data_IF_562309466522
#
_entry.id   IF_562309466522
#
_cell.length_a   1.000
_cell.length_b   1.000
_cell.length_c   1.000
_cell.angle_alpha   90.00
_cell.angle_beta   90.00
_cell.angle_gamma   90.00
#
_symmetry.space_group_name_H-M   'P 1'
#
loop_
_entity.id
_entity.type
_entity.pdbx_description
1 polymer ?
#
# COMPACT_ATOMS: atom_id res chain seq x y z
N UNK A 1 61.10 -3.10 -7.01
CA UNK A 1 60.78 -1.60 -6.92
C UNK A 1 60.17 -1.12 -8.20
N UNK A 2 58.88 -0.87 -8.28
CA UNK A 2 57.62 -0.76 -7.92
C UNK A 2 56.36 -1.45 -9.23
N UNK A 3 56.00 -2.13 -8.66
CA UNK A 3 54.33 -2.17 -9.57
C UNK A 3 53.89 -1.44 -8.91
N UNK A 4 52.83 -0.57 -9.99
CA UNK A 4 51.71 0.84 -9.34
C UNK A 4 50.34 -0.16 -9.35
N UNK A 5 50.33 -1.34 -8.05
CA UNK A 5 49.09 -1.55 -7.89
C UNK A 5 48.21 -0.09 -7.93
N UNK A 6 47.20 -0.59 -9.52
CA UNK A 6 46.26 0.73 -9.82
C UNK A 6 45.24 0.58 -8.93
N UNK A 7 45.13 1.30 -8.14
CA UNK A 7 44.16 1.17 -7.13
C UNK A 7 43.02 1.88 -7.87
N UNK A 8 42.25 0.72 -8.42
CA UNK A 8 41.00 1.06 -9.41
C UNK A 8 39.97 2.42 -8.39
N UNK A 9 39.35 2.93 -8.90
CA UNK A 9 38.95 4.23 -8.28
C UNK A 9 37.43 3.40 -8.11
N UNK A 10 36.82 3.79 -6.96
CA UNK A 10 35.50 3.21 -6.29
C UNK A 10 34.66 3.21 -7.40
N UNK A 11 34.63 3.98 -8.83
CA UNK A 11 33.66 4.15 -9.57
C UNK A 11 34.32 2.93 -10.61
N UNK A 12 35.07 2.36 -10.94
CA UNK A 12 35.46 1.43 -11.87
C UNK A 12 35.77 0.21 -11.06
N UNK A 13 35.75 0.12 -9.97
CA UNK A 13 35.19 -1.10 -9.29
C UNK A 13 33.86 -0.91 -9.16
N UNK A 14 32.85 0.17 -9.05
CA UNK A 14 31.28 -0.03 -9.45
C UNK A 14 30.89 -0.72 -10.54
N UNK A 15 31.91 0.05 -11.60
CA UNK A 15 31.10 -0.24 -13.05
C UNK A 15 32.12 -1.63 -13.41
N UNK A 16 32.67 -2.35 -12.76
CA UNK A 16 33.40 -3.59 -13.43
C UNK A 16 32.66 -4.89 -12.69
N UNK A 17 32.11 -4.08 -11.53
CA UNK A 17 30.84 -5.05 -10.65
C UNK A 17 29.65 -5.55 -11.00
N UNK A 18 29.41 -3.82 -11.75
CA UNK A 18 27.84 -3.59 -12.53
C UNK A 18 28.29 -4.85 -13.75
N UNK A 19 29.07 -5.12 -14.46
CA UNK A 19 29.16 -5.77 -15.74
C UNK A 19 29.54 -7.11 -15.46
N UNK A 20 30.11 -7.34 -14.37
CA UNK A 20 30.37 -8.89 -13.62
C UNK A 20 28.80 -9.09 -13.07
N UNK A 21 27.89 -8.70 -12.21
CA UNK A 21 26.66 -8.65 -12.18
C UNK A 21 25.82 -7.40 -11.76
N UNK A 22 24.59 -7.72 -12.86
CA UNK A 22 23.64 -6.56 -12.85
C UNK A 22 22.71 -6.02 -11.75
N UNK A 23 22.83 -7.47 -10.57
CA UNK A 23 22.22 -6.98 -9.06
C UNK A 23 22.52 -6.19 -8.45
N UNK A 24 23.97 -5.67 -8.93
CA UNK A 24 24.50 -4.59 -7.85
C UNK A 24 23.90 -3.20 -8.47
N UNK A 25 22.92 -2.45 -9.26
CA UNK A 25 22.74 -1.49 -9.34
C UNK A 25 21.18 -1.74 -9.60
N UNK A 26 20.38 -2.63 -10.11
CA UNK A 26 19.13 -3.00 -10.06
C UNK A 26 18.57 -4.30 -10.22
N UNK A 27 17.32 -4.09 -9.17
CA UNK A 27 16.52 -5.33 -9.47
C UNK A 27 16.43 -6.57 -9.77
N UNK A 28 16.60 -8.11 -9.76
CA UNK A 28 16.13 -8.91 -10.83
C UNK A 28 15.03 -8.47 -11.68
N UNK A 29 15.38 -8.89 -12.84
CA UNK A 29 13.93 -8.84 -13.94
C UNK A 29 12.44 -9.64 -13.61
N UNK A 30 12.82 -10.40 -12.93
CA UNK A 30 11.29 -11.01 -12.07
C UNK A 30 10.78 -10.12 -11.18
N UNK A 31 11.53 -9.33 -10.43
CA UNK A 31 10.83 -8.60 -9.50
C UNK A 31 10.83 -7.23 -10.24
N UNK A 32 10.89 -6.51 -10.60
CA UNK A 32 10.71 -5.49 -12.03
C UNK A 32 9.54 -6.21 -12.37
N UNK A 33 9.24 -7.20 -13.30
CA UNK A 33 7.96 -7.39 -14.09
C UNK A 33 6.96 -8.35 -13.04
N UNK A 34 6.78 -8.34 -11.89
CA UNK A 34 5.86 -8.48 -10.47
C UNK A 34 5.41 -7.20 -10.19
N UNK A 35 6.38 -6.00 -9.79
CA UNK A 35 6.14 -5.23 -9.66
C UNK A 35 4.91 -4.19 -10.45
N UNK A 36 5.36 -4.10 -11.63
CA UNK A 36 4.69 -3.96 -13.24
C UNK A 36 2.99 -4.73 -12.87
N UNK A 37 3.35 -5.90 -13.08
CA UNK A 37 1.74 -6.47 -13.13
C UNK A 37 0.87 -6.58 -11.88
N UNK A 38 1.49 -6.61 -11.13
CA UNK A 38 0.26 -6.09 -9.89
C UNK A 38 0.43 -5.14 -9.68
N UNK A 39 1.18 -4.01 -10.45
CA UNK A 39 1.07 -2.40 -9.96
C UNK A 39 0.02 -2.11 -10.66
N UNK A 40 -0.03 -2.84 -12.51
CA UNK A 40 -1.37 -2.65 -13.30
C UNK A 40 -2.47 -3.29 -12.87
N UNK A 41 -2.08 -4.64 -12.21
CA UNK A 41 -3.77 -5.23 -11.84
C UNK A 41 -4.19 -4.38 -10.44
N UNK A 42 -3.57 -3.79 -9.75
CA UNK A 42 -4.19 -3.14 -8.37
C UNK A 42 -4.71 -1.52 -8.83
N UNK A 43 -4.38 -0.55 -10.17
CA UNK A 43 -5.00 -0.02 -10.87
C UNK A 43 -6.36 -0.33 -11.66
N UNK A 44 -5.95 -1.32 -12.17
CA UNK A 44 -7.20 -1.99 -12.91
C UNK A 44 -8.21 -2.89 -11.98
N UNK A 45 -8.20 -2.73 -11.01
CA UNK A 45 -9.06 -3.40 -9.71
C UNK A 45 -9.50 -1.58 -8.86
N UNK A 46 -9.01 -1.19 -8.90
CA UNK A 46 -9.69 0.16 -8.44
C UNK A 46 -10.01 1.13 -9.66
N UNK A 47 -10.38 0.78 -10.87
CA UNK A 47 -11.47 1.18 -11.78
C UNK A 47 -12.54 -0.02 -12.04
N UNK A 48 -12.17 -1.31 -11.31
CA UNK A 48 -13.21 -1.98 -11.37
C UNK A 48 -14.47 -2.12 -10.25
N UNK A 49 -13.52 -1.40 -9.09
CA UNK A 49 -14.20 -1.26 -7.71
C UNK A 49 -15.08 0.09 -7.69
N UNK A 50 -14.41 1.02 -8.31
CA UNK A 50 -15.20 2.24 -9.02
C UNK A 50 -16.41 1.95 -9.99
N UNK A 51 -15.84 1.23 -10.84
CA UNK A 51 -17.20 0.95 -11.57
C UNK A 51 -18.39 0.02 -11.42
N UNK A 52 -18.39 -0.45 -10.39
CA UNK A 52 -19.32 -1.34 -9.45
C UNK A 52 -19.81 -0.75 -8.59
N UNK A 53 -19.72 0.65 -7.87
CA UNK A 53 -19.54 1.21 -6.65
C UNK A 53 -20.56 2.04 -6.98
N UNK A 54 -19.78 2.83 -8.21
CA UNK A 54 -20.55 4.26 -8.77
C UNK A 54 -21.25 3.94 -10.00
N UNK A 55 -21.29 2.85 -11.13
CA UNK A 55 -22.46 2.74 -12.34
C UNK A 55 -23.12 1.72 -12.25
N UNK A 56 -23.32 1.39 -11.00
CA UNK A 56 -24.58 0.16 -10.75
C UNK A 56 -25.33 0.39 -9.83
N UNK A 57 -26.78 -0.02 -9.85
CA UNK A 57 -27.57 0.63 -8.81
C UNK A 57 -27.57 -0.10 -7.44
N UNK A 58 -27.55 -1.46 -7.73
CA UNK A 58 -26.91 -2.10 -6.03
C UNK A 58 -25.61 -1.17 -5.32
N UNK A 59 -24.22 -1.42 -6.64
CA UNK A 59 -23.16 -0.59 -5.86
C UNK A 59 -23.68 0.70 -5.09
N UNK A 60 -24.41 1.70 -5.90
CA UNK A 60 -24.89 3.13 -5.38
C UNK A 60 -25.73 2.71 -3.77
N UNK A 61 -26.28 1.95 -3.72
CA UNK A 61 -27.16 1.12 -2.70
C UNK A 61 -26.58 0.98 -1.24
N UNK A 62 -26.06 -0.02 -2.04
CA UNK A 62 -24.95 -0.64 -0.90
C UNK A 62 -24.18 0.53 -0.19
N UNK A 63 -23.25 1.85 -1.05
CA UNK A 63 -22.55 2.77 -0.70
C UNK A 63 -23.54 3.90 0.55
N UNK A 64 -24.55 4.18 0.07
CA UNK A 64 -25.55 4.53 0.94
C UNK A 64 -26.45 4.37 1.76
N UNK A 65 -26.43 3.01 2.23
CA UNK A 65 -26.66 2.26 3.37
C UNK A 65 -25.77 2.27 4.04
N UNK A 66 -24.43 2.09 3.97
CA UNK A 66 -22.84 2.33 4.72
C UNK A 66 -22.72 3.60 5.04
N UNK A 67 -23.08 4.49 4.28
CA UNK A 67 -22.78 5.89 4.62
C UNK A 67 -23.53 6.88 5.20
N UNK A 68 -24.91 6.42 5.49
CA UNK A 68 -26.27 6.27 6.70
C UNK A 68 -26.16 6.15 7.55
N UNK A 69 -25.22 4.80 7.65
CA UNK A 69 -25.72 3.91 8.76
C UNK A 69 -24.71 3.47 9.83
N UNK A 70 -23.53 3.61 9.12
CA UNK A 70 -21.95 2.94 9.52
C UNK A 70 -21.85 3.38 10.71
N UNK A 71 -21.88 4.68 10.64
CA UNK A 71 -21.28 5.20 12.73
C UNK A 71 -21.88 4.86 13.92
N UNK A 72 -23.30 4.53 13.62
CA UNK A 72 -24.41 3.57 14.57
C UNK A 72 -24.10 2.12 14.44
N UNK A 73 -23.38 1.86 13.54
CA UNK A 73 -22.84 0.71 13.44
C UNK A 73 -20.96 -0.10 14.18
N UNK A 74 -20.51 0.83 14.35
CA UNK A 74 -19.27 0.88 14.98
C UNK A 74 -19.55 0.29 16.55
N UNK A 75 -18.62 -0.93 16.96
CA UNK A 75 -18.65 -1.24 17.76
C UNK A 75 -18.34 0.10 18.88
N UNK A 76 -18.80 -0.08 20.23
CA UNK A 76 -18.69 0.99 21.21
C UNK A 76 -17.28 1.44 21.63
N UNK A 77 -16.36 0.16 21.04
CA UNK A 77 -14.60 0.50 21.66
C UNK A 77 -14.08 0.77 20.50
N UNK A 78 -14.27 1.01 19.65
CA UNK A 78 -14.00 1.30 18.25
C UNK A 78 -14.16 2.74 18.13
N UNK A 79 -15.85 3.19 17.85
CA UNK A 79 -15.98 4.22 17.76
C UNK A 79 -15.28 5.29 18.15
N UNK A 80 -14.75 5.44 19.30
CA UNK A 80 -13.84 6.84 20.26
C UNK A 80 -12.60 6.94 19.23
N UNK A 81 -11.98 5.56 19.32
CA UNK A 81 -10.43 5.48 18.58
C UNK A 81 -11.10 6.00 16.65
N UNK A 82 -12.02 5.65 15.96
CA UNK A 82 -12.02 5.86 14.53
C UNK A 82 -12.69 7.50 14.53
N UNK A 83 -13.81 7.98 15.51
CA UNK A 83 -13.55 9.24 15.71
C UNK A 83 -12.31 10.56 15.92
N UNK A 84 -11.06 10.32 16.47
CA UNK A 84 -9.72 10.72 16.97
C UNK A 84 -9.56 10.98 15.20
N UNK A 85 -9.62 9.72 14.20
CA UNK A 85 -9.30 9.63 12.97
C UNK A 85 -10.51 10.52 12.09
N UNK A 86 -11.56 11.21 12.33
CA UNK A 86 -12.61 12.25 11.69
C UNK A 86 -12.12 13.36 12.14
N UNK A 87 -10.79 13.77 12.81
CA UNK A 87 -10.53 15.06 12.37
C UNK A 87 -9.45 15.50 11.63
N UNK A 88 -9.73 16.17 10.26
CA UNK A 88 -8.41 16.44 9.16
C UNK A 88 -7.39 16.57 9.88
N UNK A 89 -7.37 17.46 10.56
CA UNK A 89 -6.02 17.86 11.05
C UNK A 89 -4.96 16.79 11.64
N UNK A 90 -5.49 15.76 12.41
CA UNK A 90 -4.80 14.56 13.51
C UNK A 90 -4.41 13.27 11.86
N UNK A 91 -5.24 13.68 10.90
CA UNK A 91 -5.07 12.77 9.56
C UNK A 91 -3.72 13.42 8.90
N UNK A 92 -3.93 14.17 8.51
CA UNK A 92 -2.90 15.18 7.68
C UNK A 92 -1.51 15.42 8.38
N UNK A 93 -1.75 15.80 10.16
CA UNK A 93 -0.44 15.86 11.05
C UNK A 93 0.36 14.32 11.36
N UNK A 94 -0.45 13.74 11.28
CA UNK A 94 0.61 12.40 11.16
C UNK A 94 0.91 11.69 10.03
N UNK A 95 0.09 11.65 8.89
CA UNK A 95 0.75 11.59 7.60
C UNK A 95 2.12 12.49 6.99
N UNK A 96 1.85 13.54 7.98
CA UNK A 96 2.97 14.93 7.58
C UNK A 96 4.69 13.94 8.09
N UNK A 97 4.15 13.81 9.19
CA UNK A 97 5.17 13.19 10.28
C UNK A 97 5.89 12.14 9.92
N UNK A 98 5.10 11.44 9.64
CA UNK A 98 5.24 9.66 8.68
C UNK A 98 6.39 10.09 7.60
N UNK A 99 5.55 10.84 6.79
CA UNK A 99 6.35 11.34 5.49
C UNK A 99 7.89 11.98 6.01
N UNK A 100 7.62 12.90 6.93
CA UNK A 100 9.00 13.57 7.39
C UNK A 100 10.28 12.73 7.77
N UNK A 101 9.21 11.50 8.55
CA UNK A 101 10.79 10.60 9.60
C UNK A 101 10.83 9.91 7.94
N UNK A 102 10.51 9.75 6.84
CA UNK A 102 10.74 8.60 6.29
C UNK A 102 11.91 9.18 5.25
N UNK A 103 11.81 10.55 4.60
CA UNK A 103 12.83 11.77 4.42
C UNK A 103 13.89 11.58 5.31
N UNK A 104 13.64 12.23 6.46
CA UNK A 104 14.80 11.89 7.53
C UNK A 104 15.57 10.79 7.36
N UNK A 105 15.04 9.44 7.41
CA UNK A 105 15.70 8.20 7.47
C UNK A 105 16.48 8.43 6.28
N UNK A 106 15.64 8.45 4.97
CA UNK A 106 16.91 8.82 4.32
C UNK A 106 17.84 9.48 3.52
N UNK A 107 17.93 10.74 4.02
CA UNK A 107 18.64 12.16 4.35
C UNK A 107 20.00 11.34 5.24
N UNK A 108 19.90 10.51 6.39
CA UNK A 108 20.82 10.07 7.28
C UNK A 108 21.58 9.02 6.51
N UNK A 109 20.72 7.97 5.87
CA UNK A 109 21.26 6.72 5.44
C UNK A 109 22.11 7.48 3.19
N UNK A 110 21.83 8.91 3.58
CA UNK A 110 22.39 9.28 1.92
C UNK A 110 21.79 8.40 1.07
N UNK A 111 20.75 8.56 0.88
CA UNK A 111 19.76 7.65 -0.28
C UNK A 111 19.44 9.06 -1.46
N UNK A 112 20.00 9.95 -1.67
CA UNK A 112 19.18 10.71 -2.84
C UNK A 112 18.36 9.95 -3.43
N UNK A 113 18.76 9.15 -4.49
CA UNK A 113 17.47 9.18 -5.71
C UNK A 113 16.57 8.11 -4.89
N UNK A 114 16.40 7.48 -3.55
CA UNK A 114 15.02 7.02 -3.08
C UNK A 114 14.62 8.24 -2.61
N UNK A 115 14.90 9.30 -1.85
CA UNK A 115 14.62 10.60 -2.24
C UNK A 115 13.54 11.60 -3.19
N UNK A 116 13.80 11.48 -4.39
CA UNK A 116 13.96 11.89 -5.56
C UNK A 116 12.45 10.78 -5.76
N UNK A 117 12.71 9.50 -6.10
CA UNK A 117 12.16 8.51 -6.23
C UNK A 117 10.56 8.33 -5.57
N UNK A 118 10.64 8.64 -4.60
CA UNK A 118 9.52 9.06 -3.07
C UNK A 118 8.62 10.37 -3.50
N UNK A 119 9.61 11.34 -3.22
CA UNK A 119 8.84 12.29 -3.45
C UNK A 119 8.03 12.28 -5.30
N UNK A 120 8.45 11.49 -6.27
CA UNK A 120 7.27 11.67 -7.36
C UNK A 120 6.55 10.83 -6.97
N UNK A 121 6.77 9.49 -6.06
CA UNK A 121 5.13 8.88 -5.88
C UNK A 121 4.36 9.61 -4.58
N UNK A 122 5.04 9.93 -3.86
CA UNK A 122 3.99 11.03 -3.20
C UNK A 122 3.63 12.13 -4.48
N UNK A 123 4.23 13.00 -5.05
CA UNK A 123 3.78 13.91 -5.98
C UNK A 123 2.66 13.14 -7.12
N UNK A 124 2.87 11.56 -7.56
CA UNK A 124 1.32 11.14 -8.40
C UNK A 124 0.11 10.66 -7.30
N UNK A 125 0.69 10.19 -6.19
CA UNK A 125 -0.68 10.16 -5.62
C UNK A 125 -1.45 11.38 -5.12
N UNK A 126 -0.38 12.61 -5.11
CA UNK A 126 -1.33 13.84 -5.00
C UNK A 126 -2.25 13.70 -6.11
N UNK A 127 -1.74 14.28 -7.00
CA UNK A 127 -2.00 14.40 -8.66
C UNK A 127 -3.39 13.08 -8.83
N UNK A 128 -3.38 12.01 -8.44
CA UNK A 128 -4.65 10.87 -8.33
C UNK A 128 -5.45 11.37 -7.40
N UNK A 129 -5.10 12.02 -6.35
CA UNK A 129 -6.37 12.73 -5.59
C UNK A 129 -7.40 13.39 -5.89
N UNK A 130 -6.28 14.51 -6.85
CA UNK A 130 -6.57 16.30 -6.91
C UNK A 130 -7.23 15.69 -8.57
N UNK A 131 -7.07 14.84 -9.11
CA UNK A 131 -7.34 14.80 -10.72
C UNK A 131 -8.46 14.09 -11.48
N UNK A 132 -8.69 13.14 -10.30
CA UNK A 132 -9.39 11.92 -10.61
C UNK A 132 -10.78 12.22 -10.42
N UNK A 133 -10.94 13.15 -9.18
CA UNK A 133 -12.52 13.81 -8.70
C UNK A 133 -13.02 14.35 -9.60
N UNK A 134 -12.13 15.39 -10.36
CA UNK A 134 -13.52 16.61 -11.38
C UNK A 134 -13.58 15.15 -12.74
N UNK A 135 -12.38 13.98 -13.26
CA UNK A 135 -12.08 13.16 -14.10
C UNK A 135 -13.65 11.97 -13.98
N UNK A 136 -14.03 11.55 -13.18
CA UNK A 136 -15.13 10.65 -12.71
C UNK A 136 -16.17 11.23 -12.29
N UNK A 137 -17.34 10.77 -13.58
CA UNK A 137 -18.32 11.59 -13.62
C UNK A 137 -19.33 9.94 -12.60
N UNK A 138 -20.39 10.68 -11.42
CA UNK A 138 -21.23 10.06 -10.79
C UNK A 138 -22.40 10.06 -11.38
N UNK A 139 -23.20 9.27 -12.05
CA UNK A 139 -24.40 8.98 -12.81
C UNK A 139 -25.15 8.94 -11.42
N UNK A 140 -26.58 9.60 -11.96
CA UNK A 140 -27.75 9.00 -10.39
C UNK A 140 -28.32 8.21 -10.86
N UNK A 141 -28.40 6.78 -10.31
CA UNK A 141 -29.18 6.20 -10.60
C UNK A 141 -29.95 5.26 -9.27
N UNK A 142 -29.88 5.87 -8.33
CA UNK A 142 -30.64 5.54 -7.42
C UNK A 142 -31.09 7.45 -6.47
N UNK A 143 -32.08 7.31 -5.52
CA UNK A 143 -32.42 8.55 -4.58
C UNK A 143 -31.46 8.67 -3.45
N UNK A 144 -30.50 9.15 -3.28
CA UNK A 144 -29.47 9.41 -2.51
C UNK A 144 -29.49 9.94 -1.66
N UNK A 145 -29.51 9.30 0.02
CA UNK A 145 -28.77 10.38 0.90
C UNK A 145 -27.82 10.90 1.28
N UNK A 146 -26.77 10.12 0.80
CA UNK A 146 -25.77 10.61 0.42
C UNK A 146 -24.95 11.97 -0.53
N UNK A 147 -24.21 12.47 -0.37
CA UNK A 147 -24.07 13.72 -1.47
C UNK A 147 -23.96 13.52 -2.46
N UNK A 148 -24.85 14.38 -3.76
CA UNK A 148 -24.86 13.58 -5.11
C UNK A 148 -23.26 13.98 -5.79
N UNK A 149 -22.44 14.46 -5.29
CA UNK A 149 -21.06 14.93 -5.97
C UNK A 149 -20.27 13.95 -5.72
N UNK A 150 -19.35 13.23 -6.69
CA UNK A 150 -18.31 12.78 -7.07
C UNK A 150 -17.16 13.47 -5.60
N UNK A 151 -16.87 12.06 -4.77
CA UNK A 151 -15.52 12.18 -3.81
C UNK A 151 -15.29 11.05 -4.22
N UNK A 152 -14.80 10.47 -5.38
CA UNK A 152 -13.67 9.43 -5.39
C UNK A 152 -12.93 9.90 -6.23
N UNK A 153 -10.92 9.55 -5.75
CA UNK A 153 -10.45 8.92 -4.45
C UNK A 153 -10.62 9.91 -3.09
N UNK A 154 -10.85 8.93 -2.13
CA UNK A 154 -10.83 9.86 -1.03
C UNK A 154 -9.18 10.12 -0.60
N UNK A 155 -9.02 11.69 -0.40
CA UNK A 155 -7.69 12.35 -0.36
C UNK A 155 -6.65 11.96 0.75
N UNK A 156 -7.79 11.53 2.25
CA UNK A 156 -7.08 11.64 3.37
C UNK A 156 -6.44 9.75 3.46
N UNK A 157 -7.50 9.11 2.88
CA UNK A 157 -6.73 7.43 2.79
C UNK A 157 -5.75 7.92 1.92
N UNK A 158 -5.34 7.85 0.92
CA UNK A 158 -4.66 8.23 -0.12
C UNK A 158 -3.40 8.92 0.43
N UNK A 159 -3.87 10.52 1.29
CA UNK A 159 -2.55 10.53 2.04
C UNK A 159 -1.80 9.84 3.14
N UNK A 160 -2.69 8.73 4.41
CA UNK A 160 -2.40 8.02 5.06
C UNK A 160 -1.53 6.99 4.27
N UNK A 161 -1.96 6.69 3.58
CA UNK A 161 -1.41 5.05 2.56
C UNK A 161 -0.08 5.30 2.48
N UNK A 162 -0.18 6.73 1.44
CA UNK A 162 1.29 6.94 0.76
C UNK A 162 2.09 7.15 1.83
N UNK A 163 1.67 8.06 2.76
CA UNK A 163 3.07 8.16 4.18
C UNK A 163 3.47 6.94 4.39
N UNK A 164 2.47 5.89 5.09
CA UNK A 164 2.32 4.78 4.88
C UNK A 164 3.64 3.56 4.46
N UNK A 165 3.35 3.96 2.98
CA UNK A 165 4.13 3.41 2.34
C UNK A 165 5.36 4.00 2.23
N UNK A 166 5.79 5.22 1.78
CA UNK A 166 7.03 5.75 2.52
C UNK A 166 7.67 5.44 3.66
N UNK A 167 6.97 5.43 4.25
CA UNK A 167 7.92 5.47 5.36
C UNK A 167 8.29 3.79 5.49
N UNK A 168 7.82 2.53 4.95
CA UNK A 168 7.87 1.61 4.77
C UNK A 168 9.38 1.28 3.95
N UNK A 169 9.00 1.75 2.88
CA UNK A 169 9.71 1.93 2.02
C UNK A 169 11.30 2.61 2.12
N UNK A 170 11.27 3.52 3.31
CA UNK A 170 12.58 4.57 3.76
C UNK A 170 13.19 3.39 5.06
N UNK A 171 12.41 2.55 5.73
CA UNK A 171 13.02 2.39 6.74
C UNK A 171 14.38 0.90 6.51
N UNK A 172 15.29 0.95 7.27
CA UNK A 172 16.28 -0.46 7.27
C UNK A 172 15.17 -1.44 7.63
N UNK A 173 15.79 -2.67 6.69
CA UNK A 173 15.07 -3.80 6.83
C UNK A 173 14.68 -3.86 7.81
N UNK A 174 15.24 -4.29 9.12
CA UNK A 174 14.65 -4.66 10.58
C UNK A 174 13.45 -4.10 11.04
N UNK A 175 13.09 -3.30 10.75
CA UNK A 175 11.76 -1.85 10.65
C UNK A 175 10.61 -1.98 9.92
N UNK A 176 10.84 -2.87 8.59
CA UNK A 176 9.87 -2.95 7.16
C UNK A 176 8.90 -3.66 7.60
N UNK A 177 8.73 -4.48 8.51
CA UNK A 177 7.73 -5.31 9.03
C UNK A 177 7.07 -4.59 10.42
N UNK A 178 7.41 -4.22 11.25
CA UNK A 178 6.58 -3.14 12.12
C UNK A 178 5.91 -2.30 11.48
N UNK A 179 6.85 -1.24 10.58
CA UNK A 179 6.02 -0.03 10.10
C UNK A 179 4.88 -0.28 8.65
N UNK A 180 5.00 -1.71 8.09
CA UNK A 180 3.38 -2.34 7.56
C UNK A 180 2.92 -2.25 8.68
N UNK A 181 2.59 -3.04 9.72
CA UNK A 181 1.87 -3.43 10.82
C UNK A 181 1.16 -1.99 11.53
N UNK A 182 2.18 -0.97 11.41
CA UNK A 182 1.37 0.39 12.49
C UNK A 182 0.72 0.80 10.83
N UNK A 183 1.52 1.31 9.95
CA UNK A 183 0.89 1.29 8.03
C UNK A 183 -0.46 1.02 8.02
N UNK A 184 -0.84 -0.50 8.22
CA UNK A 184 -2.14 -1.04 7.99
C UNK A 184 -2.91 -0.74 8.99
N UNK A 185 -2.68 -0.48 10.60
CA UNK A 185 -3.47 -0.47 11.66
C UNK A 185 -4.03 1.22 10.85
N UNK A 186 -2.77 2.03 11.06
CA UNK A 186 -3.21 3.40 10.47
C UNK A 186 -4.34 3.91 9.38
N UNK A 187 -3.92 3.01 8.24
CA UNK A 187 -4.89 3.30 7.06
C UNK A 187 -6.12 2.72 7.32
N UNK A 188 -6.41 1.72 8.27
CA UNK A 188 -7.70 0.91 8.05
C UNK A 188 -8.27 2.05 8.98
N UNK A 189 -8.11 2.64 10.47
CA UNK A 189 -8.74 3.55 10.80
C UNK A 189 -8.79 4.90 10.53
N UNK A 190 -8.37 5.63 9.69
CA UNK A 190 -8.48 6.41 8.34
C UNK A 190 -9.25 6.56 7.43
N UNK A 191 -9.49 4.57 6.89
CA UNK A 191 -10.47 4.53 5.76
C UNK A 191 -11.92 4.08 6.49
N UNK A 192 -12.08 3.95 7.65
CA UNK A 192 -12.84 3.69 8.44
C UNK A 192 -13.82 5.16 8.86
N UNK A 193 -12.77 5.93 9.47
CA UNK A 193 -13.20 7.11 9.89
C UNK A 193 -13.56 8.57 9.31
N UNK A 194 -13.05 8.07 7.92
CA UNK A 194 -13.70 9.00 6.61
C UNK A 194 -15.47 8.34 6.39
N UNK A 195 -15.40 6.72 6.73
CA UNK A 195 -17.09 6.54 6.40
C UNK A 195 -18.17 6.84 7.52
N UNK A 196 -17.44 6.60 8.93
CA UNK A 196 -18.16 7.19 10.05
C UNK A 196 -18.23 8.08 9.75
N UNK A 197 -17.51 9.32 9.72
CA UNK A 197 -17.78 10.84 9.38
C UNK A 197 -18.78 10.94 8.59
N UNK A 198 -19.17 10.23 8.00
CA UNK A 198 -19.71 10.42 6.46
C UNK A 198 -19.21 11.42 5.09
N UNK A 199 -18.03 11.42 4.97
CA UNK A 199 -17.76 12.49 4.15
C UNK A 199 -17.10 11.62 3.05
N UNK A 200 -16.94 10.59 2.98
CA UNK A 200 -16.26 9.45 1.88
C UNK A 200 -17.38 7.98 1.84
N UNK A 201 -17.77 7.49 0.50
CA UNK A 201 -17.83 6.43 0.92
C UNK A 201 -17.35 5.15 0.48
N UNK A 202 -17.55 3.71 0.68
CA UNK A 202 -16.59 2.91 0.95
C UNK A 202 -15.64 2.19 -0.47
N UNK A 203 -16.65 2.59 -1.61
CA UNK A 203 -15.68 2.52 -3.12
C UNK A 203 -14.40 3.69 -2.61
N UNK A 204 -14.77 4.78 -2.16
CA UNK A 204 -13.70 5.43 -2.41
C UNK A 204 -12.35 5.53 -1.46
N UNK A 205 -12.78 5.04 -0.53
CA UNK A 205 -11.57 4.15 0.32
C UNK A 205 -10.34 3.28 0.01
N UNK A 206 -11.54 2.18 -0.87
CA UNK A 206 -10.94 0.96 -1.41
C UNK A 206 -10.14 1.54 -2.95
N UNK A 207 -10.91 2.14 -3.51
CA UNK A 207 -10.38 2.55 -4.92
C UNK A 207 -8.64 3.42 -4.30
N UNK A 208 -8.99 4.19 -3.79
CA UNK A 208 -7.16 5.05 -2.94
C UNK A 208 -6.79 4.46 -2.17
N UNK A 209 -6.54 3.12 -1.96
CA UNK A 209 -5.61 2.15 -1.11
C UNK A 209 -5.23 1.29 -2.41
N UNK A 210 -5.86 1.12 -3.40
CA UNK A 210 -5.69 -0.03 -4.27
C UNK A 210 -4.28 1.36 -5.62
N UNK A 211 -5.13 2.36 -5.82
CA UNK A 211 -4.22 3.70 -6.35
C UNK A 211 -2.80 3.30 -6.13
N UNK A 212 -2.92 3.91 -4.59
CA UNK A 212 -1.63 3.72 -3.75
C UNK A 212 -0.61 2.74 -3.94
N UNK A 213 -1.16 1.78 -3.49
CA UNK A 213 -0.51 0.63 -4.19
C UNK A 213 0.19 0.24 -5.40
N UNK A 214 -0.74 0.45 -6.40
CA UNK A 214 -0.59 0.47 -7.77
C UNK A 214 0.82 1.12 -8.40
N UNK A 215 0.61 2.32 -7.41
CA UNK A 215 1.85 3.51 -7.85
C UNK A 215 3.13 3.01 -6.89
N UNK A 216 2.21 2.28 -5.95
CA UNK A 216 3.86 2.08 -5.26
C UNK A 216 4.65 0.55 -5.65
N UNK A 217 4.02 0.10 -6.11
CA UNK A 217 4.65 -1.02 -6.96
C UNK A 217 5.03 -0.67 -8.46
N UNK A 218 4.69 0.24 -9.02
CA UNK A 218 5.00 0.77 -10.49
C UNK A 218 6.41 1.84 -9.77
N UNK A 219 6.36 2.70 -8.34
CA UNK A 219 7.89 3.06 -7.73
C UNK A 219 8.75 2.13 -7.78
N UNK A 220 8.61 0.84 -7.22
CA UNK A 220 9.59 0.15 -7.06
C UNK A 220 10.17 -1.11 -7.70
N UNK A 221 9.47 -0.78 -9.05
CA UNK A 221 9.64 -1.31 -10.70
C UNK A 221 11.44 -0.32 -11.13
N UNK A 222 11.40 0.82 -10.81
CA UNK A 222 12.36 1.68 -10.54
C UNK A 222 13.08 1.81 -10.03
N UNK A 223 13.03 1.50 -8.61
CA UNK A 223 14.41 1.02 -7.45
C UNK A 223 15.65 0.80 -8.24
N UNK A 224 16.32 1.66 -8.18
CA UNK A 224 18.20 1.47 -8.19
C UNK A 224 19.14 1.15 -7.15
N UNK A 225 20.54 0.87 -7.61
CA UNK A 225 21.17 1.01 -6.15
C UNK A 225 21.26 1.70 -4.84
N UNK A 226 21.08 2.68 -4.82
CA UNK A 226 20.59 4.04 -3.56
C UNK A 226 19.40 3.24 -3.08
N UNK A 227 18.27 2.42 -3.55
CA UNK A 227 17.27 1.76 -2.52
C UNK A 227 17.30 0.85 -2.24
N UNK A 228 18.60 0.04 -2.86
CA UNK A 228 19.01 -1.47 -2.46
C UNK A 228 19.91 -1.44 -1.41
N UNK A 229 19.67 -3.08 -0.69
CA UNK A 229 20.52 -2.85 0.17
C UNK A 229 22.08 -3.13 0.17
N UNK A 230 23.56 -2.89 0.71
CA UNK A 230 24.54 -3.23 0.43
C UNK A 230 25.22 -4.79 -0.09
N UNK A 231 25.89 -4.99 -1.59
CA UNK A 231 26.20 -6.05 -1.93
C UNK A 231 27.14 -6.93 -0.17
N UNK A 232 26.44 -7.82 0.03
CA UNK A 232 27.22 -8.52 1.00
C UNK A 232 26.16 -8.40 2.41
N UNK A 233 25.40 -7.59 2.67
CA UNK A 233 24.45 -7.35 3.49
C UNK A 233 23.19 -7.85 3.06
N UNK A 234 23.05 -8.24 2.27
CA UNK A 234 21.73 -9.30 1.66
C UNK A 234 21.47 -9.78 2.09
N UNK A 235 20.56 -10.10 3.02
CA UNK A 235 20.20 -11.50 3.84
C UNK A 235 18.38 -11.83 3.60
N UNK A 236 17.90 -12.44 3.59
CA UNK A 236 16.18 -12.56 4.15
C UNK A 236 15.65 -12.18 5.37
N UNK A 237 14.82 -12.04 5.75
CA UNK A 237 14.24 -11.60 7.12
C UNK A 237 13.07 -11.99 7.37
N UNK A 238 12.92 -12.81 8.03
CA UNK A 238 12.23 -13.36 8.86
C UNK A 238 10.86 -13.04 9.12
N UNK A 239 10.69 -11.90 9.75
CA UNK A 239 10.04 -11.23 10.11
C UNK A 239 9.39 -10.37 8.97
N UNK A 240 9.94 -10.44 7.41
CA UNK A 240 9.29 -9.89 6.50
C UNK A 240 8.51 -11.07 5.77
N UNK A 241 9.33 -12.11 5.83
CA UNK A 241 7.92 -13.28 5.49
C UNK A 241 6.95 -14.16 6.11
N UNK A 242 7.08 -13.56 7.82
CA UNK A 242 6.26 -13.83 8.41
C UNK A 242 4.71 -12.74 8.53
N UNK A 243 5.66 -11.62 8.50
CA UNK A 243 4.49 -10.44 8.46
C UNK A 243 3.66 -10.35 6.70
N UNK A 244 4.88 -10.31 6.03
CA UNK A 244 4.53 -10.23 4.55
C UNK A 244 3.44 -11.40 4.39
N UNK A 245 3.35 -13.02 4.93
CA UNK A 245 2.73 -14.05 4.20
C UNK A 245 1.34 -13.85 4.84
N UNK A 246 1.36 -13.76 6.19
CA UNK A 246 -0.12 -12.96 7.01
C UNK A 246 -0.86 -12.15 6.52
N UNK A 247 -0.01 -10.90 6.02
CA UNK A 247 -0.87 -9.83 5.66
C UNK A 247 -1.21 -9.97 4.17
N UNK A 248 -0.86 -10.47 3.49
CA UNK A 248 -1.07 -11.28 1.55
C UNK A 248 -2.39 -12.24 2.08
N UNK A 249 -2.07 -12.94 3.07
CA UNK A 249 -3.23 -14.67 3.44
C UNK A 249 -4.60 -14.07 4.02
N UNK A 250 -4.51 -12.79 4.83
CA UNK A 250 -5.51 -12.17 5.81
C UNK A 250 -6.15 -11.34 4.60
N UNK A 251 -5.42 -10.54 3.78
CA UNK A 251 -5.51 -9.87 2.60
C UNK A 251 -6.46 -10.05 1.54
N UNK A 252 -5.91 -11.37 1.26
CA UNK A 252 -6.61 -12.11 0.03
C UNK A 252 -7.61 -12.90 0.62
N UNK A 253 -7.56 -13.39 1.84
CA UNK A 253 -9.35 -14.05 2.77
C UNK A 253 -9.91 -13.39 2.75
N UNK A 254 -9.98 -12.19 3.19
CA UNK A 254 -10.25 -11.01 4.01
C UNK A 254 -11.54 -10.40 2.47
N UNK A 255 -11.01 -10.40 1.13
CA UNK A 255 -11.54 -10.08 0.02
C UNK A 255 -12.41 -10.64 -0.55
N UNK A 256 -12.01 -12.25 -0.58
CA UNK A 256 -12.82 -12.92 -1.09
C UNK A 256 -13.84 -12.98 -0.08
N UNK A 257 -14.02 -13.21 1.60
CA UNK A 257 -15.07 -13.37 2.42
C UNK A 257 -15.48 -11.70 2.46
N UNK A 258 -15.01 -10.83 2.44
CA UNK A 258 -16.01 -9.71 2.06
C UNK A 258 -16.81 -9.69 0.80
N UNK A 259 -16.14 -10.45 -0.48
CA UNK A 259 -17.08 -10.20 -1.42
C UNK A 259 -18.08 -11.21 -1.43
N UNK A 260 -18.04 -12.80 -0.80
CA UNK A 260 -18.92 -13.50 -0.59
C UNK A 260 -20.05 -12.84 0.47
N UNK A 261 -20.07 -11.84 1.39
CA UNK A 261 -20.87 -11.15 1.80
C UNK A 261 -21.39 -10.10 1.05
N UNK A 262 -20.99 -9.68 0.03
CA UNK A 262 -21.40 -8.67 -0.76
C UNK A 262 -22.85 -9.40 -1.55
N UNK A 263 -22.42 -10.71 -1.95
CA UNK A 263 -22.79 -11.78 -2.91
C UNK A 263 -24.07 -12.16 -1.70
N UNK A 264 -23.96 -12.64 -1.62
CA UNK A 264 -24.75 -13.00 -0.02
C UNK A 264 -26.24 -11.90 0.21
N UNK A 265 -25.98 -10.44 -0.03
CA UNK A 265 -26.82 -8.93 0.90
C UNK A 265 -27.23 -8.69 -0.89
N UNK A 266 -26.48 -9.06 -1.69
CA UNK A 266 -26.92 -8.00 -3.51
C UNK A 266 -28.43 -8.40 -3.47
N UNK A 267 -29.16 -9.55 -3.64
CA UNK A 267 -30.70 -9.73 -3.66
C UNK A 267 -31.65 -8.38 -3.16
N UNK A 268 -30.74 -7.90 -2.31
CA UNK A 268 -31.76 -7.23 -1.23
C UNK A 268 -31.65 -5.41 -1.49
N UNK A 269 -30.39 -4.90 -1.90
CA UNK A 269 -29.49 -3.72 -2.26
C UNK A 269 -30.79 -2.83 -2.93
N UNK A 270 -31.24 -3.59 -4.11
CA UNK A 270 -32.13 -2.84 -5.22
C UNK A 270 -33.08 -1.95 -4.46
N UNK A 271 -33.33 -2.79 -3.46
CA UNK A 271 -35.17 -2.53 -2.41
C UNK A 271 -34.53 -1.51 -1.04
N UNK A 272 -33.46 -1.45 -1.33
CA UNK A 272 -32.31 -0.73 0.35
C UNK A 272 -32.76 -1.54 1.38
N UNK A 273 -33.34 -3.52 1.38
CA UNK A 273 -34.37 -3.66 2.64
C UNK A 273 -32.84 -4.11 3.21
N UNK A 274 -33.43 -3.87 4.90
CA UNK A 274 -32.90 -3.63 6.17
C UNK A 274 -32.02 -4.63 6.52
N UNK A 275 -32.47 -5.79 6.10
CA UNK A 275 -31.77 -6.73 6.72
C UNK A 275 -30.18 -6.85 5.80
N UNK A 276 -29.92 -6.37 4.71
CA UNK A 276 -28.61 -6.03 4.28
C UNK A 276 -27.90 -4.87 4.95
N UNK A 277 -28.20 -4.41 5.77
CA UNK A 277 -27.83 -2.97 6.22
C UNK A 277 -26.33 -3.86 7.43
N UNK A 278 -26.39 -5.29 7.80
CA UNK A 278 -25.62 -5.58 8.93
C UNK A 278 -24.01 -6.32 7.89
N UNK A 279 -24.77 -6.97 6.99
CA UNK A 279 -23.69 -7.44 5.95
C UNK A 279 -22.97 -6.21 5.06
N UNK A 280 -23.57 -4.42 5.15
CA UNK A 280 -22.86 -4.05 4.35
C UNK A 280 -21.93 -3.55 4.95
N UNK A 281 -22.27 -3.38 6.49
CA UNK A 281 -21.17 -2.65 7.19
C UNK A 281 -19.89 -3.41 7.77
N UNK A 282 -20.55 -4.72 8.10
CA UNK A 282 -19.12 -5.83 8.27
C UNK A 282 -18.40 -5.87 6.99
N UNK A 283 -19.16 -6.09 5.80
CA UNK A 283 -17.77 -6.25 4.32
C UNK A 283 -17.09 -4.94 4.24
N UNK A 284 -17.75 -3.86 4.53
CA UNK A 284 -16.76 -2.66 4.21
C UNK A 284 -15.55 -2.52 5.60
N UNK A 285 -16.10 -2.97 6.41
CA UNK A 285 -14.93 -3.11 7.73
C UNK A 285 -13.65 -3.93 7.29
N UNK A 286 -14.52 -5.41 7.00
CA UNK A 286 -13.69 -5.96 6.49
C UNK A 286 -12.76 -5.95 5.59
N UNK A 287 -13.32 -5.47 3.99
CA UNK A 287 -12.40 -5.22 3.16
C UNK A 287 -11.67 -4.14 3.43
N UNK A 288 -12.55 -2.59 3.86
CA UNK A 288 -11.07 -1.69 4.37
C UNK A 288 -9.67 -2.76 4.38
N UNK A 289 -10.09 -3.69 5.88
CA UNK A 289 -9.07 -3.98 6.45
C UNK A 289 -8.21 -5.26 5.78
N UNK A 290 -8.90 -5.54 4.74
CA UNK A 290 -8.63 -6.72 4.03
C UNK A 290 -7.90 -6.18 2.96
N UNK A 291 -7.64 -5.04 2.16
CA UNK A 291 -7.28 -4.57 0.85
C UNK A 291 -6.25 -3.53 1.10
N UNK A 292 -6.30 -3.13 2.44
CA UNK A 292 -5.28 -2.56 2.90
C UNK A 292 -4.18 -3.22 3.45
N UNK A 293 -4.13 -4.66 4.08
CA UNK A 293 -3.34 -5.34 4.22
C UNK A 293 -2.63 -6.39 3.60
N UNK A 294 -3.70 -6.27 2.02
CA UNK A 294 -3.22 -6.55 0.90
C UNK A 294 -2.08 -6.28 0.22
N UNK A 295 -2.49 -4.17 0.15
CA UNK A 295 -1.47 -3.19 -0.15
C UNK A 295 -0.23 -3.10 0.34
N UNK A 296 -0.42 -3.50 1.82
CA UNK A 296 1.18 -2.73 2.67
C UNK A 296 1.92 -4.21 2.71
N UNK A 297 0.95 -5.26 2.39
CA UNK A 297 2.21 -6.57 2.26
C UNK A 297 3.04 -6.98 1.20
N UNK A 298 1.96 -6.61 0.44
CA UNK A 298 2.26 -6.93 -1.26
C UNK A 298 3.73 -5.75 -1.37
N UNK A 299 3.58 -4.52 -1.00
CA UNK A 299 4.62 -3.51 -0.82
C UNK A 299 5.41 -4.10 -0.02
N UNK A 300 5.54 -4.76 1.16
CA UNK A 300 6.74 -5.13 2.08
C UNK A 300 7.51 -6.38 1.36
N UNK A 301 6.91 -7.40 0.77
CA UNK A 301 7.38 -8.39 -0.21
C UNK A 301 7.66 -8.13 -1.07
N UNK A 302 7.86 -6.77 -2.21
CA UNK A 302 8.66 -6.24 -3.06
C UNK A 302 9.35 -5.56 -3.17
N UNK A 303 9.50 -4.73 -2.25
CA UNK A 303 10.19 -4.11 -0.86
C UNK A 303 11.07 -5.34 -0.96
N UNK A 304 10.87 -5.75 -0.16
CA UNK A 304 12.20 -6.73 0.09
C UNK A 304 13.12 -7.46 -0.92
N UNK A 305 11.79 -8.15 -2.11
CA UNK A 305 12.77 -8.56 -2.83
C UNK A 305 13.20 -7.51 -4.44
N UNK A 306 13.15 -6.23 -4.11
CA UNK A 306 13.66 -5.11 -5.10
C UNK A 306 15.13 -4.82 -4.02
N UNK A 307 15.11 -4.47 -3.16
CA UNK A 307 16.06 -3.99 -1.83
C UNK A 307 17.11 -5.01 -1.79
N UNK A 308 16.53 -6.58 -1.49
CA UNK A 308 17.69 -7.52 -1.43
C UNK A 308 17.65 -8.77 -2.69
N UNK A 309 18.00 -8.75 -3.69
CA UNK A 309 18.45 -9.44 -4.45
C UNK A 309 19.16 -10.18 -4.48
N UNK A 310 19.25 -11.19 -3.69
CA UNK A 310 20.30 -12.56 -3.78
C UNK A 310 21.43 -12.45 -4.99
N UNK A 311 22.35 -12.08 -4.86
CA UNK A 311 23.35 -12.71 -6.02
C UNK A 311 23.22 -14.15 -6.40
N UNK A 312 24.21 -14.71 -7.44
CA UNK A 312 25.07 -16.02 -7.29
C UNK A 312 26.03 -15.79 -6.51
N UNK A 313 26.70 -14.75 -6.22
CA UNK A 313 28.03 -14.58 -4.88
C UNK A 313 27.24 -14.49 -3.44
N UNK A 314 26.39 -14.03 -3.63
CA UNK A 314 25.58 -14.08 -2.15
C UNK A 314 25.34 -15.79 -1.68
N UNK A 315 25.33 -16.44 -2.64
CA UNK A 315 25.07 -17.88 -2.37
C UNK A 315 26.01 -18.69 -2.03
N UNK A 316 27.31 -17.95 -1.52
CA UNK A 316 28.32 -18.86 -1.26
C UNK A 316 28.06 -18.09 0.42
N UNK A 317 27.42 -18.67 0.96
CA UNK A 317 27.83 -18.66 2.49
C UNK A 317 28.20 -20.26 2.27
N UNK A 318 29.24 -20.69 2.55
CA UNK A 318 30.11 -21.57 2.76
C UNK A 318 29.02 -22.59 3.92
N UNK A 319 28.68 -24.18 3.29
CA UNK A 319 27.99 -24.72 4.60
C UNK A 319 28.71 -24.52 5.63
N UNK A 320 28.07 -24.56 7.18
CA UNK A 320 28.75 -24.33 8.31
C UNK A 320 29.08 -25.78 8.15
N UNK A 321 31.29 -25.64 8.66
CA UNK A 321 31.61 -26.88 8.86
C UNK A 321 31.14 -27.53 9.64
N UNK A 322 31.38 -29.05 9.32
CA UNK A 322 30.95 -29.96 10.63
C UNK A 322 31.69 -30.17 12.10
N UNK A 323 31.65 -30.19 13.01
CA UNK A 323 32.23 -29.95 14.24
C UNK A 323 33.45 -31.00 14.30
N UNK A 324 34.60 -30.13 14.49
CA UNK A 324 35.73 -31.45 14.65
C UNK A 324 35.46 -32.15 15.67
N UNK A 325 35.52 -33.66 15.33
CA UNK A 325 35.63 -34.58 16.14
C UNK A 325 36.91 -34.46 17.23
#
# INVERSE_FOLDING_TARGET
>A
MREVEAVLSPQDVNKGLAQADPLTRHPRVSSIVLCVVFGLLMLAASAGVWWLGVRTMDGQSYEDIVWSKFDAALPGWLAPVVHVFAISAVVITVSVIMGAIAFAVLIVRKRWLSIAQLAVFGGLCFAAAELLKPLLPRPYLINLESNPNNSAPSGHVILAAAASVMLLCAVPRVLRALVAVIGWAYTVLVGLSVIAAQWHRPTDVIMALLIVGGLALLALATTFASGMDEPGTRVSSASVQIVGSVMLTIGVLGILYGAYIIWQIQPGLAMSAEWTNAGAYVSTALLTAAVSALVLGITLAMRQLTASPLTKLGLVGAPPAPPKR
#
